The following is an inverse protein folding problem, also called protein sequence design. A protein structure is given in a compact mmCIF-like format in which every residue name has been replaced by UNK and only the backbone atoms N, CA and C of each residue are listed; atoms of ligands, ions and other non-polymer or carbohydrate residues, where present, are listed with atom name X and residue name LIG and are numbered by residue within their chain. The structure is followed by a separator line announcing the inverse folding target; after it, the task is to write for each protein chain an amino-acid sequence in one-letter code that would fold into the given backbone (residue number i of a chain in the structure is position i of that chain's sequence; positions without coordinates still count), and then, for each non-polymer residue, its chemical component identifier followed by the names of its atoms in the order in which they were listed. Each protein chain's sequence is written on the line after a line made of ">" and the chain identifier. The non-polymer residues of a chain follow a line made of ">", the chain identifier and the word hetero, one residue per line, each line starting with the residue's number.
data_IF_700138477662
#
_entry.id   IF_700138477662
#
_cell.length_a   1.000
_cell.length_b   1.000
_cell.length_c   1.000
_cell.angle_alpha   90.00
_cell.angle_beta   90.00
_cell.angle_gamma   90.00
#
_symmetry.space_group_name_H-M   'P 1'
#
loop_
_entity.id
_entity.type
_entity.pdbx_description
1 polymer ?
#
# COMPACT_ATOMS: atom_id res chain seq x y z
N UNK A 1 -20.43 -3.35 3.71
CA UNK A 1 -21.42 -3.13 2.73
C UNK A 1 -20.40 -1.62 1.82
N UNK A 2 -20.34 -3.01 0.53
CA UNK A 2 -19.23 -2.28 -0.99
C UNK A 2 -19.78 -0.94 -0.94
N UNK A 3 -18.04 -0.26 -0.90
CA UNK A 3 -18.64 0.96 -1.93
C UNK A 3 -18.83 0.82 -3.40
N UNK A 4 -19.69 1.48 -3.83
CA UNK A 4 -19.70 1.49 -5.44
C UNK A 4 -18.42 1.71 -5.97
N UNK A 5 -17.67 1.07 -6.62
CA UNK A 5 -15.94 1.57 -7.27
C UNK A 5 -15.31 0.96 -7.15
N UNK A 6 -15.00 0.89 -5.64
CA UNK A 6 -13.36 -0.18 -5.39
C UNK A 6 -13.93 -2.01 -4.78
N UNK A 7 -13.45 -2.87 -5.32
CA UNK A 7 -14.15 -4.28 -5.05
C UNK A 7 -13.21 -4.42 -4.04
N UNK A 8 -13.90 -5.31 -3.20
CA UNK A 8 -12.65 -6.40 -1.96
C UNK A 8 -11.81 -7.46 -2.76
N UNK A 9 -10.60 -7.52 -2.99
CA UNK A 9 -9.66 -8.32 -3.25
C UNK A 9 -9.65 -9.49 -2.26
N UNK A 10 -9.63 -10.67 -2.49
CA UNK A 10 -9.60 -11.71 -1.76
C UNK A 10 -8.54 -12.65 -2.50
N UNK A 11 -7.62 -13.00 -1.34
CA UNK A 11 -6.22 -13.86 -1.79
C UNK A 11 -6.50 -15.11 -1.12
N UNK A 12 -5.42 -16.31 -0.78
CA UNK A 12 -5.59 -17.37 -0.20
C UNK A 12 -5.72 -16.74 1.41
N UNK A 13 -5.04 -15.96 1.68
CA UNK A 13 -4.94 -15.88 3.28
C UNK A 13 -5.23 -14.37 3.64
N UNK A 14 -5.51 -13.64 2.39
CA UNK A 14 -5.97 -11.73 3.24
C UNK A 14 -7.29 -11.26 2.32
N UNK A 15 -7.81 -10.51 3.05
CA UNK A 15 -8.98 -9.37 1.98
C UNK A 15 -8.60 -8.08 2.89
N UNK A 16 -8.70 -7.59 1.15
CA UNK A 16 -8.34 -6.58 1.40
C UNK A 16 -9.58 -5.55 0.72
N UNK A 17 -9.97 -4.58 1.63
CA UNK A 17 -11.29 -4.12 1.37
C UNK A 17 -11.44 -2.43 1.72
N UNK A 18 -12.50 -1.49 1.29
CA UNK A 18 -12.45 -0.16 2.00
C UNK A 18 -12.10 -0.18 2.81
N UNK A 19 -11.49 0.85 3.31
CA UNK A 19 -12.09 1.47 4.73
C UNK A 19 -13.37 1.75 5.21
N UNK A 20 -13.58 2.08 6.10
CA UNK A 20 -15.31 2.36 6.77
C UNK A 20 -14.82 2.97 7.80
N UNK A 21 -15.76 3.98 8.52
CA UNK A 21 -15.55 4.88 10.13
C UNK A 21 -14.83 3.77 11.36
N UNK A 22 -15.65 2.86 10.92
CA UNK A 22 -15.64 2.29 12.18
C UNK A 22 -14.51 1.11 12.73
N UNK A 23 -13.39 1.21 11.07
CA UNK A 23 -12.71 0.49 11.60
C UNK A 23 -11.21 1.39 12.57
N UNK A 24 -11.95 2.87 12.56
CA UNK A 24 -10.90 3.42 13.33
C UNK A 24 -10.19 3.05 14.86
N UNK A 25 -10.83 2.57 15.20
CA UNK A 25 -10.67 1.84 16.91
C UNK A 25 -9.76 0.86 16.68
N UNK A 26 -9.83 0.22 15.43
CA UNK A 26 -8.49 -1.55 15.53
C UNK A 26 -7.48 -0.52 14.55
N UNK A 27 -7.87 0.07 14.31
CA UNK A 27 -6.44 0.49 12.77
C UNK A 27 -5.62 1.63 13.73
N UNK A 28 -6.01 2.23 15.14
CA UNK A 28 -5.42 3.26 15.63
C UNK A 28 -4.61 2.41 16.79
N UNK A 29 -5.26 1.33 17.09
CA UNK A 29 -4.22 0.56 17.86
C UNK A 29 -2.87 0.17 17.23
N UNK A 30 -3.06 -0.48 15.39
CA UNK A 30 -1.88 -1.02 15.16
C UNK A 30 -1.11 0.29 14.52
N UNK A 31 -2.07 1.54 14.82
CA UNK A 31 -1.47 3.02 13.74
C UNK A 31 -0.02 3.44 15.11
N UNK A 32 -0.60 3.19 16.92
CA UNK A 32 -0.12 3.28 17.53
C UNK A 32 1.26 2.57 17.84
N UNK A 33 1.37 1.40 16.80
CA UNK A 33 2.92 1.02 17.35
C UNK A 33 3.76 1.87 16.30
N UNK A 34 5.01 2.13 17.22
CA UNK A 34 5.73 2.92 16.25
C UNK A 34 6.43 2.07 15.36
N UNK A 35 7.01 1.14 15.21
CA UNK A 35 7.72 0.11 14.06
C UNK A 35 6.46 -0.28 13.14
N UNK A 36 5.10 0.09 12.82
CA UNK A 36 4.31 0.24 12.18
C UNK A 36 4.76 1.45 11.04
N UNK A 37 5.37 2.59 11.82
CA UNK A 37 5.33 3.62 11.19
C UNK A 37 7.03 4.06 11.07
N UNK A 38 7.92 3.41 11.58
CA UNK A 38 9.21 3.39 11.59
C UNK A 38 9.87 3.92 9.99
N UNK A 39 9.54 3.38 9.01
CA UNK A 39 9.33 4.14 7.58
C UNK A 39 8.07 4.84 7.80
N UNK A 40 7.70 6.21 6.99
CA UNK A 40 8.55 7.19 7.37
C UNK A 40 8.63 8.47 8.46
N UNK A 41 7.97 8.17 9.41
CA UNK A 41 7.22 8.80 10.73
C UNK A 41 8.79 8.74 11.82
N UNK A 42 9.25 7.45 12.18
CA UNK A 42 9.95 6.98 13.04
C UNK A 42 8.80 7.34 14.49
N UNK A 43 7.93 7.21 14.21
CA UNK A 43 6.94 7.36 15.61
C UNK A 43 5.60 6.70 15.37
N UNK A 44 5.14 6.32 16.01
CA UNK A 44 3.55 5.57 15.78
C UNK A 44 2.52 7.13 16.06
N UNK A 45 1.29 6.84 15.41
CA UNK A 45 0.25 7.75 15.32
C UNK A 45 -0.48 7.72 16.27
N UNK A 46 -1.23 8.84 17.05
CA UNK A 46 -2.21 8.92 17.93
C UNK A 46 -3.64 8.69 17.25
N UNK A 47 -4.79 8.46 18.06
CA UNK A 47 -6.03 8.27 17.25
C UNK A 47 -6.32 9.14 16.40
N UNK A 48 -6.25 10.35 16.95
CA UNK A 48 -6.71 11.81 15.90
C UNK A 48 -5.76 11.85 14.60
N UNK A 49 -4.67 11.65 14.70
CA UNK A 49 -3.88 11.55 13.33
C UNK A 49 -4.50 10.30 12.63
N UNK A 50 -4.69 8.91 13.01
CA UNK A 50 -4.87 8.22 12.18
C UNK A 50 -6.83 8.27 11.99
N UNK A 51 -7.52 8.96 12.56
CA UNK A 51 -8.90 9.40 11.99
C UNK A 51 -8.96 10.76 10.86
N UNK A 52 -7.84 11.20 11.07
CA UNK A 52 -7.13 12.05 9.48
C UNK A 52 -6.18 11.23 8.16
N UNK A 53 -5.79 9.74 8.81
CA UNK A 53 -5.09 9.89 7.76
C UNK A 53 -6.89 8.47 7.22
N UNK A 54 -7.78 7.84 8.10
CA UNK A 54 -8.79 7.58 7.41
C UNK A 54 -9.69 8.24 6.59
N UNK A 55 -9.95 9.96 7.00
CA UNK A 55 -10.77 10.48 6.54
C UNK A 55 -10.09 10.66 4.75
N UNK A 56 -8.50 11.06 5.12
CA UNK A 56 -7.93 11.07 3.91
C UNK A 56 -8.61 9.89 2.29
N UNK A 57 -7.76 8.87 2.92
CA UNK A 57 -7.63 7.38 2.36
C UNK A 57 -9.50 7.33 1.80
N UNK A 58 -10.48 7.75 2.96
CA UNK A 58 -11.70 7.50 1.87
C UNK A 58 -12.14 8.85 1.14
N UNK A 59 -11.48 9.58 1.10
CA UNK A 59 -12.56 10.50 0.51
C UNK A 59 -11.56 10.66 -0.85
N UNK A 60 -10.72 9.78 -1.05
CA UNK A 60 -10.13 9.63 -2.23
C UNK A 60 -10.79 8.50 -3.27
N UNK A 61 -11.00 7.67 -2.70
CA UNK A 61 -11.93 6.24 -3.19
C UNK A 61 -12.95 6.53 -4.59
N UNK A 62 -13.58 7.97 -4.57
CA UNK A 62 -14.37 8.58 -5.56
C UNK A 62 -14.20 8.98 -6.56
N UNK A 63 -12.47 9.50 -6.27
CA UNK A 63 -11.89 10.80 -7.01
C UNK A 63 -11.29 8.90 -8.14
N UNK A 64 -10.03 8.21 -7.51
CA UNK A 64 -9.38 7.98 -7.73
C UNK A 64 -9.22 7.05 -8.41
N UNK A 65 -10.98 5.94 -8.01
CA UNK A 65 -11.30 4.59 -8.29
C UNK A 65 -10.34 3.56 -7.82
N UNK A 66 -9.26 3.54 -6.93
CA UNK A 66 -8.86 2.66 -6.29
C UNK A 66 -8.15 3.35 -5.22
N UNK A 67 -7.66 2.58 -4.04
CA UNK A 67 -7.27 3.68 -2.71
C UNK A 67 -6.37 2.40 -2.15
N UNK A 68 -5.91 3.01 -0.77
CA UNK A 68 -5.30 2.20 0.61
C UNK A 68 -6.74 1.04 1.19
N UNK A 69 -6.73 0.55 0.99
CA UNK A 69 -7.33 -0.65 1.71
C UNK A 69 -6.86 -1.40 3.07
N UNK A 70 -7.95 -1.68 4.05
CA UNK A 70 -7.72 -2.23 5.60
C UNK A 70 -7.32 -3.31 4.75
N UNK A 71 -6.25 -4.56 5.11
CA UNK A 71 -5.75 -5.45 5.04
C UNK A 71 -6.22 -6.51 6.16
N UNK A 72 -6.81 -7.58 5.77
CA UNK A 72 -7.32 -9.02 6.93
C UNK A 72 -6.78 -9.93 6.52
N UNK A 73 -6.61 -10.68 7.84
CA UNK A 73 -6.59 -11.68 7.82
C UNK A 73 -6.96 -12.46 7.48
N UNK A 74 -7.82 -13.30 6.29
CA UNK A 74 -8.76 -13.94 5.69
C UNK A 74 -9.66 -15.09 7.17
N UNK A 75 -8.45 -15.75 7.83
CA UNK A 75 -9.18 -16.78 8.69
C UNK A 75 -9.47 -16.75 10.00
N UNK A 76 -8.88 -15.46 10.74
CA UNK A 76 -9.64 -14.65 11.93
C UNK A 76 -10.56 -13.48 11.62
N UNK A 77 -9.92 -12.50 10.40
CA UNK A 77 -11.00 -11.34 10.01
C UNK A 77 -9.93 -9.77 10.68
N UNK A 78 -9.05 -10.51 11.92
CA UNK A 78 -8.23 -9.49 12.03
C UNK A 78 -7.95 -8.96 11.32
N UNK A 79 -7.95 -7.39 11.65
CA UNK A 79 -7.07 -6.42 10.62
C UNK A 79 -5.68 -5.95 11.38
N UNK A 80 -4.52 -6.81 9.85
CA UNK A 80 -3.61 -6.71 10.28
C UNK A 80 -2.23 -5.56 9.47
N UNK A 81 -3.50 -4.64 9.38
CA UNK A 81 -2.30 -3.06 8.63
C UNK A 81 -3.49 -2.89 7.10
N UNK A 82 -2.35 -2.50 6.40
CA UNK A 82 -3.17 -1.68 4.74
C UNK A 82 -2.11 -2.44 3.54
N UNK A 83 -2.88 -2.13 2.34
CA UNK A 83 -2.10 -2.26 1.37
C UNK A 83 -3.03 -1.55 -0.08
N UNK A 84 -2.56 -1.32 -0.68
CA UNK A 84 -3.22 -0.50 -2.40
C UNK A 84 -2.45 0.21 -2.86
N UNK A 85 -3.19 0.89 -3.65
CA UNK A 85 -3.19 1.87 -4.81
C UNK A 85 -3.21 2.94 -4.33
N UNK A 86 -2.08 4.08 -4.55
CA UNK A 86 -2.38 6.02 -4.61
C UNK A 86 -2.00 7.01 -5.27
N UNK A 87 -2.69 8.05 -5.39
CA UNK A 87 -1.11 8.98 -6.18
C UNK A 87 -0.59 9.52 -5.33
N UNK A 88 0.77 9.07 -5.40
CA UNK A 88 1.91 10.02 -4.31
C UNK A 88 2.36 11.45 -4.56
N UNK A 89 1.07 12.12 -4.15
CA UNK A 89 1.58 13.56 -4.13
C UNK A 89 2.36 14.20 -3.57
N UNK A 90 2.95 13.68 -2.57
CA UNK A 90 4.06 13.54 -1.99
C UNK A 90 5.24 14.05 -2.32
N UNK A 91 5.26 13.51 -3.98
CA UNK A 91 5.98 13.60 -4.69
C UNK A 91 6.29 13.53 -5.99
N UNK A 92 5.72 15.16 -6.00
CA UNK A 92 5.30 15.72 -7.26
C UNK A 92 6.09 15.29 -8.51
N UNK A 93 7.17 15.65 -8.72
CA UNK A 93 8.24 14.91 -9.67
C UNK A 93 8.11 13.90 -10.53
N UNK A 94 7.38 13.00 -9.90
CA UNK A 94 7.43 11.41 -10.90
C UNK A 94 5.80 11.65 -10.73
N UNK A 95 5.08 12.59 -11.18
CA UNK A 95 3.47 12.51 -11.27
C UNK A 95 3.46 12.62 -12.76
N UNK A 96 2.58 12.30 -13.37
CA UNK A 96 1.10 11.65 -13.13
C UNK A 96 1.48 9.89 -12.98
N UNK A 97 1.83 9.23 -11.74
CA UNK A 97 2.13 7.77 -11.08
C UNK A 97 1.15 7.59 -9.99
N UNK A 98 0.75 6.64 -10.35
CA UNK A 98 0.40 5.64 -9.19
C UNK A 98 1.15 4.39 -8.32
N UNK A 99 1.05 4.54 -7.26
CA UNK A 99 1.64 4.01 -6.22
C UNK A 99 0.99 2.57 -5.63
N UNK A 100 1.81 1.34 -5.87
CA UNK A 100 1.33 0.47 -4.53
C UNK A 100 2.17 0.60 -3.16
N UNK A 101 1.18 0.70 -2.23
CA UNK A 101 2.25 0.84 -1.06
C UNK A 101 1.39 -0.42 -0.02
N UNK A 102 2.03 -1.21 0.73
CA UNK A 102 1.97 -2.02 2.24
C UNK A 102 2.55 -1.83 3.32
N UNK A 103 1.45 -1.65 4.66
CA UNK A 103 2.33 -1.53 6.07
C UNK A 103 1.51 -2.94 6.60
N UNK A 104 1.86 -3.70 7.49
CA UNK A 104 1.55 -4.92 8.50
C UNK A 104 2.63 -4.55 9.35
N UNK A 105 1.37 -4.74 10.60
CA UNK A 105 1.39 -4.81 12.35
C UNK A 105 2.82 -5.78 12.73
N UNK A 106 3.42 -5.67 13.55
CA UNK A 106 4.43 -6.40 13.82
C UNK A 106 4.78 -7.57 14.08
N UNK A 107 3.65 -8.48 14.55
CA UNK A 107 3.70 -9.78 14.00
C UNK A 107 3.24 -10.66 12.96
N UNK A 108 2.65 -10.23 11.72
CA UNK A 108 2.47 -10.73 10.57
C UNK A 108 3.27 -9.86 9.62
N UNK A 109 4.67 -9.83 9.99
CA UNK A 109 5.88 -9.42 9.42
C UNK A 109 6.30 -10.54 9.06
N UNK A 110 7.22 -10.53 7.97
CA UNK A 110 8.25 -11.81 7.65
C UNK A 110 7.37 -13.20 7.11
N UNK A 111 6.35 -13.23 6.82
CA UNK A 111 5.44 -14.32 6.54
C UNK A 111 4.78 -14.65 4.94
N UNK A 112 5.47 -13.18 3.92
CA UNK A 112 5.12 -13.26 2.62
C UNK A 112 3.52 -12.48 2.34
N UNK A 113 3.01 -12.19 3.48
CA UNK A 113 1.89 -11.00 3.44
C UNK A 113 2.05 -10.23 2.90
N UNK A 114 3.16 -9.20 2.69
CA UNK A 114 3.12 -8.01 1.98
C UNK A 114 3.23 -8.17 0.76
N UNK A 115 4.22 -9.10 0.40
CA UNK A 115 4.25 -9.67 -1.75
C UNK A 115 2.77 -10.58 -1.61
N UNK A 116 1.85 -10.76 -1.17
CA UNK A 116 0.68 -11.49 -1.32
C UNK A 116 -0.56 -9.66 -1.41
N UNK A 117 -0.32 -9.08 -0.60
CA UNK A 117 -0.83 -8.37 -0.61
C UNK A 117 -0.71 -7.45 -2.00
N UNK A 118 0.61 -7.18 -2.14
CA UNK A 118 0.89 -6.03 -3.45
C UNK A 118 0.90 -6.72 -4.52
N UNK A 119 0.53 -7.74 -4.87
CA UNK A 119 0.30 -8.51 -6.04
C UNK A 119 -1.34 -8.70 -6.55
N UNK A 120 -1.82 -8.67 -5.06
CA UNK A 120 -3.38 -8.21 -5.21
C UNK A 120 -3.22 -7.23 -5.31
N UNK A 121 -2.67 -5.88 -5.48
CA UNK A 121 -2.80 -4.45 -5.78
C UNK A 121 -2.84 -4.32 -6.52
N UNK A 122 -1.13 -4.70 -7.43
CA UNK A 122 -1.06 -4.84 -8.72
C UNK A 122 -1.87 -5.30 -9.80
N UNK A 123 -2.35 -6.39 -9.43
CA UNK A 123 -2.95 -7.30 -10.61
C UNK A 123 -4.54 -6.36 -10.90
N UNK A 124 -5.26 -6.02 -9.71
CA UNK A 124 -6.15 -4.97 -9.88
C UNK A 124 -5.97 -3.53 -10.80
N UNK A 125 -4.23 -3.35 -10.06
CA UNK A 125 -4.04 -2.15 -10.83
C UNK A 125 -4.00 -2.27 -12.44
N UNK A 126 -3.32 -3.00 -12.87
CA UNK A 126 -3.14 -3.46 -14.60
C UNK A 126 -4.59 -4.28 -14.88
N UNK A 127 -5.46 -5.04 -14.30
CA UNK A 127 -6.41 -5.53 -15.20
C UNK A 127 -7.79 -4.56 -14.80
N UNK A 128 -8.23 -4.39 -13.76
CA UNK A 128 -9.46 -3.61 -13.69
C UNK A 128 -9.53 -1.94 -13.49
N UNK A 129 -8.22 -1.42 -12.76
CA UNK A 129 -7.57 -0.04 -12.59
C UNK A 129 -7.18 0.17 -14.21
N UNK A 130 -6.74 -0.48 -15.26
CA UNK A 130 -6.46 0.33 -16.84
C UNK A 130 -4.99 0.94 -17.01
N UNK A 131 -4.27 0.14 -15.52
CA UNK A 131 -3.11 1.03 -15.49
C UNK A 131 -1.89 0.27 -16.71
N UNK A 132 -0.76 1.64 -16.87
CA UNK A 132 -0.39 0.90 -17.95
C UNK A 132 1.66 0.67 -17.12
N UNK A 133 1.42 1.49 -15.67
CA UNK A 133 2.87 1.99 -14.56
C UNK A 133 1.89 1.44 -13.72
N UNK A 134 2.69 1.03 -12.87
CA UNK A 134 2.60 0.96 -11.15
C UNK A 134 4.09 1.56 -10.58
N UNK A 135 3.88 2.36 -9.62
CA UNK A 135 4.95 2.53 -9.04
C UNK A 135 5.48 1.69 -7.60
N UNK A 136 6.43 1.53 -6.93
CA UNK A 136 6.21 1.24 -5.40
C UNK A 136 7.74 2.54 -5.03
N UNK A 137 7.31 3.28 -3.72
CA UNK A 137 8.84 3.96 -3.22
C UNK A 137 8.90 3.62 -1.90
N UNK A 138 10.05 3.58 -1.59
CA UNK A 138 10.69 3.00 -0.27
C UNK A 138 11.72 3.71 0.01
N UNK A 139 12.10 3.87 1.44
CA UNK A 139 13.61 4.61 1.92
C UNK A 139 15.11 3.14 1.73
N UNK A 140 15.84 3.32 0.88
CA UNK A 140 16.91 2.40 0.99
C UNK A 140 17.27 1.74 1.65
N UNK A 141 16.95 2.09 3.15
CA UNK A 141 17.73 1.37 4.25
C UNK A 141 16.13 0.11 4.96
N UNK A 142 15.33 0.50 4.21
CA UNK A 142 13.88 -0.48 4.24
C UNK A 142 14.00 -1.87 3.51
N UNK A 143 15.23 -2.64 3.78
CA UNK A 143 15.51 -3.75 3.18
C UNK A 143 14.17 -4.52 2.91
N UNK A 144 13.60 -4.78 3.82
CA UNK A 144 12.13 -5.67 3.61
C UNK A 144 11.03 -5.09 2.29
N UNK A 145 10.58 -3.80 2.30
CA UNK A 145 10.49 -3.56 1.23
C UNK A 145 10.96 -3.03 -0.11
N UNK A 146 12.28 -3.24 -0.31
CA UNK A 146 12.87 -3.66 -1.21
C UNK A 146 12.69 -5.37 -1.56
N UNK A 147 13.07 -5.94 -0.52
CA UNK A 147 13.01 -7.80 -1.38
C UNK A 147 11.38 -7.52 -1.52
N UNK A 148 10.17 -7.16 -1.22
CA UNK A 148 9.01 -7.24 -1.88
C UNK A 148 8.51 -7.15 -2.97
N UNK A 149 9.50 -5.41 -3.46
CA UNK A 149 9.24 -4.84 -4.45
C UNK A 149 9.82 -5.68 -5.85
N UNK A 150 11.39 -6.52 -5.21
CA UNK A 150 12.14 -7.50 -6.38
C UNK A 150 11.20 -8.75 -6.22
N UNK A 151 10.15 -9.14 -5.12
CA UNK A 151 9.51 -10.26 -5.55
C UNK A 151 8.26 -10.27 -6.74
N UNK A 152 8.16 -8.97 -6.48
CA UNK A 152 6.75 -8.48 -7.38
C UNK A 152 7.21 -7.59 -8.75
N UNK A 153 8.40 -8.34 -9.08
CA UNK A 153 9.43 -7.63 -10.42
C UNK A 153 9.35 -6.30 -10.64
N UNK A 154 9.32 -5.36 -10.09
CA UNK A 154 9.72 -4.02 -9.75
C UNK A 154 11.10 -3.86 -9.82
N UNK A 155 11.53 -2.74 -10.65
CA UNK A 155 12.71 -2.86 -11.08
C UNK A 155 13.12 -0.85 -10.93
N UNK A 156 14.47 -0.73 -10.28
CA UNK A 156 14.58 0.66 -10.09
C UNK A 156 14.76 1.62 -11.17
N UNK A 157 14.04 2.71 -10.97
CA UNK A 157 13.22 3.95 -12.03
C UNK A 157 14.48 5.15 -11.74
N UNK A 158 13.96 5.86 -10.64
CA UNK A 158 14.76 6.68 -9.94
C UNK A 158 15.37 6.73 -8.34
N UNK A 159 16.31 7.34 -8.02
CA UNK A 159 16.66 7.80 -6.73
C UNK A 159 16.66 9.21 -6.34
N UNK A 160 16.07 9.28 -5.31
CA UNK A 160 15.31 11.05 -5.25
C UNK A 160 15.69 10.94 -3.79
N UNK A 161 15.20 12.80 -3.41
CA UNK A 161 15.06 13.11 -1.92
C UNK A 161 13.93 13.12 -1.44
N UNK A 162 13.16 12.64 -0.62
CA UNK A 162 11.85 12.96 -0.38
C UNK A 162 11.50 14.67 0.67
N UNK A 163 10.60 14.36 0.96
CA UNK A 163 10.50 16.23 1.78
C UNK A 163 10.82 16.27 2.90
N UNK A 164 11.79 15.26 3.95
CA UNK A 164 12.40 15.39 4.91
C UNK A 164 13.54 15.41 5.01
N UNK A 165 14.16 15.26 3.36
CA UNK A 165 15.48 15.16 3.68
C UNK A 165 15.86 13.60 3.41
N UNK A 166 14.99 12.81 3.17
CA UNK A 166 15.35 11.10 3.48
C UNK A 166 15.80 10.93 1.88
N UNK A 167 16.73 9.70 1.66
CA UNK A 167 17.17 8.97 0.59
C UNK A 167 15.73 8.40 0.76
N UNK A 168 15.27 8.62 -1.17
CA UNK A 168 14.07 7.69 -1.84
C UNK A 168 14.29 7.08 -2.63
N UNK A 169 13.76 5.64 -2.97
CA UNK A 169 14.13 4.60 -4.16
C UNK A 169 12.98 4.65 -4.55
N UNK A 170 12.57 4.76 -5.76
CA UNK A 170 11.21 5.17 -6.42
C UNK A 170 11.89 3.83 -7.51
N UNK A 171 10.83 2.39 -7.32
CA UNK A 171 10.87 1.60 -8.18
C UNK A 171 9.13 1.26 -9.29
N UNK A 172 9.54 0.88 -10.56
CA UNK A 172 8.30 0.67 -11.28
C UNK A 172 8.52 -0.69 -11.97
N UNK A 173 6.93 -0.85 -11.94
CA UNK A 173 6.74 -2.28 -12.98
C UNK A 173 5.39 -1.98 -13.87
N UNK A 174 6.29 -1.92 -15.00
CA UNK A 174 5.46 -2.23 -16.43
C UNK A 174 3.96 -3.24 -16.41
N UNK A 175 2.88 -2.53 -17.19
CA UNK A 175 2.46 -3.58 -17.53
C UNK A 175 2.91 -4.97 -18.45
N UNK A 176 3.28 -4.42 -19.37
CA UNK A 176 4.18 -5.33 -20.63
C UNK A 176 4.58 -6.19 -19.51
N UNK A 177 5.82 -5.89 -19.24
CA UNK A 177 6.57 -6.67 -18.29
C UNK A 177 5.94 -7.71 -16.95
N UNK A 178 4.54 -7.33 -16.65
CA UNK A 178 3.78 -8.14 -15.45
C UNK A 178 3.35 -8.90 -16.20
N UNK A 179 2.87 -9.04 -17.78
CA UNK A 179 2.40 -9.95 -18.59
C UNK A 179 3.10 -11.02 -18.45
N UNK A 180 4.14 -10.52 -18.79
CA UNK A 180 5.54 -11.86 -19.35
C UNK A 180 6.13 -12.47 -18.83
N UNK A 181 5.70 -11.92 -17.23
CA UNK A 181 5.86 -12.85 -15.84
C UNK A 181 5.07 -14.01 -15.34
N UNK A 182 3.76 -14.10 -16.20
CA UNK A 182 2.54 -14.61 -15.62
C UNK A 182 2.25 -16.15 -16.82
N UNK A 183 3.44 -15.94 -17.85
CA UNK A 183 3.06 -16.67 -19.04
C UNK A 183 4.04 -18.15 -19.00
#
# INVERSE_FOLDING_TARGET
>A
MDRPGIPTLTTSRLVLRPFVLRDLDELAVIHAEESFWWYPLRSGMSKEETAGFLQRVTARYDSDGFGIEALLDRASGAMIGWAGLAVPHFLPEILPAVEVGWRLAGPWRGRGLATEAGAAAVEFGFTTGGLDRIVSIYEPENVASGRVMEHLGFTLDLATTGQRGEELAVTELLRERWEEGRG
#
